data_IF_477720087033
#
_entry.id   IF_477720087033
#
_cell.length_a   1.000
_cell.length_b   1.000
_cell.length_c   1.000
_cell.angle_alpha   90.00
_cell.angle_beta   90.00
_cell.angle_gamma   90.00
#
_symmetry.space_group_name_H-M   'P 1'
#
loop_
_entity.id
_entity.type
_entity.pdbx_description
1 polymer ?
#
# COMPACT_ATOMS: atom_id res chain seq x y z
N UNK A 1 6.32 1.18 -9.91
CA UNK A 1 6.18 -0.06 -8.45
C UNK A 1 4.63 0.08 -8.03
N UNK A 2 4.08 1.34 -7.88
CA UNK A 2 2.68 1.13 -7.51
C UNK A 2 1.84 0.23 -8.21
N UNK A 3 1.95 0.07 -9.35
CA UNK A 3 0.60 -0.83 -9.83
C UNK A 3 1.24 -2.10 -10.36
N UNK A 4 2.50 -2.77 -9.93
CA UNK A 4 3.34 -3.72 -9.73
C UNK A 4 2.79 -4.51 -8.92
N UNK A 5 2.66 -3.74 -7.46
CA UNK A 5 2.30 -4.05 -6.07
C UNK A 5 0.88 -4.57 -6.18
N UNK A 6 -0.17 -3.62 -6.50
CA UNK A 6 -1.58 -3.89 -7.62
C UNK A 6 -1.60 -5.40 -7.84
N UNK A 7 -0.69 -5.37 -9.17
CA UNK A 7 -0.85 -6.46 -9.57
C UNK A 7 -0.44 -7.72 -8.73
N UNK A 8 0.66 -7.74 -7.63
CA UNK A 8 1.30 -8.97 -6.87
C UNK A 8 0.40 -9.04 -5.73
N UNK A 9 -0.34 -7.95 -5.15
CA UNK A 9 -1.44 -8.66 -4.63
C UNK A 9 -3.05 -9.17 -5.10
N UNK A 10 -3.45 -8.94 -6.11
CA UNK A 10 -4.21 -9.68 -6.94
C UNK A 10 -5.41 -8.19 -6.78
N UNK A 11 -4.94 -7.03 -6.37
CA UNK A 11 -6.05 -6.07 -6.11
C UNK A 11 -6.47 -5.36 -7.66
N UNK A 12 -7.50 -4.77 -7.76
CA UNK A 12 -8.51 -4.35 -8.88
C UNK A 12 -7.59 -2.78 -8.90
N UNK A 13 -6.60 -2.51 -9.61
CA UNK A 13 -6.56 -1.35 -9.70
C UNK A 13 -7.83 -0.32 -10.40
N UNK A 14 -8.19 0.59 -9.31
CA UNK A 14 -8.77 2.36 -10.33
C UNK A 14 -7.90 3.14 -10.95
N UNK A 15 -7.33 2.77 -10.41
CA UNK A 15 -6.61 4.68 -10.82
C UNK A 15 -5.15 5.07 -10.30
N UNK A 16 -4.19 5.95 -10.38
CA UNK A 16 -3.09 6.12 -10.04
C UNK A 16 -2.74 7.67 -10.00
N UNK A 17 -2.76 8.22 -8.86
CA UNK A 17 -2.41 9.32 -8.59
C UNK A 17 -0.99 9.40 -7.87
N UNK A 18 -0.46 10.89 -8.49
CA UNK A 18 1.19 11.05 -7.76
C UNK A 18 1.43 12.26 -7.84
N UNK A 19 2.25 12.72 -6.83
CA UNK A 19 2.56 14.29 -6.96
C UNK A 19 4.41 14.45 -6.25
N UNK A 20 5.10 14.83 -7.28
CA UNK A 20 6.60 15.30 -6.86
C UNK A 20 6.64 16.12 -6.36
N UNK A 21 7.23 16.32 -5.18
CA UNK A 21 7.61 17.87 -4.80
C UNK A 21 8.98 18.59 -5.07
N UNK A 22 9.00 19.74 -4.66
CA UNK A 22 10.34 20.29 -5.32
C UNK A 22 10.88 20.66 -3.49
N UNK A 23 12.19 20.30 -3.31
CA UNK A 23 13.26 20.39 -4.06
C UNK A 23 13.12 18.46 -4.32
N UNK A 24 12.87 17.58 -3.59
CA UNK A 24 12.64 16.59 -3.92
C UNK A 24 11.20 15.23 -3.08
N UNK A 25 11.20 14.27 -2.92
CA UNK A 25 9.85 13.79 -2.29
C UNK A 25 8.83 13.78 -3.12
N UNK A 26 8.31 12.49 -3.02
CA UNK A 26 7.20 12.00 -3.76
C UNK A 26 6.18 11.47 -3.33
N UNK A 27 4.92 11.93 -3.31
CA UNK A 27 3.40 11.04 -2.92
C UNK A 27 2.89 10.52 -3.67
N UNK A 28 2.30 9.07 -3.45
CA UNK A 28 1.87 8.58 -4.85
C UNK A 28 0.88 7.30 -3.81
N UNK A 29 -0.60 7.42 -4.86
CA UNK A 29 -1.83 6.84 -4.02
C UNK A 29 -2.40 6.05 -5.66
N UNK A 30 -2.17 4.51 -5.07
CA UNK A 30 -2.89 3.66 -6.29
C UNK A 30 -4.07 3.51 -5.49
N UNK A 31 -5.09 3.93 -5.57
CA UNK A 31 -6.96 4.01 -5.57
C UNK A 31 -7.18 2.87 -6.05
N UNK A 32 -8.01 1.70 -5.31
CA UNK A 32 -8.31 0.58 -5.24
C UNK A 32 -9.44 0.26 -5.21
N UNK A 33 -10.29 -0.81 -5.33
CA UNK A 33 -11.85 -0.93 -5.61
C UNK A 33 -13.07 -0.25 -4.17
N UNK A 34 -12.30 -0.77 -2.63
CA UNK A 34 -12.66 -0.62 -1.31
C UNK A 34 -11.26 -0.43 -0.73
N UNK A 35 -10.10 0.21 -0.77
CA UNK A 35 -9.08 0.38 -0.42
C UNK A 35 -8.09 1.18 -0.96
N UNK A 36 -6.55 1.73 -0.53
CA UNK A 36 -6.09 1.47 -1.48
C UNK A 36 -4.37 0.94 -1.27
N UNK A 37 -3.13 1.68 -2.10
CA UNK A 37 -1.93 1.29 -1.59
C UNK A 37 -1.10 3.02 -1.69
N UNK A 38 -0.72 3.25 -0.65
CA UNK A 38 -0.16 4.57 -0.54
C UNK A 38 1.40 4.70 -0.19
N UNK A 39 2.39 5.67 -0.92
CA UNK A 39 3.92 6.30 -0.49
C UNK A 39 4.13 7.69 -0.45
N UNK A 40 5.07 7.48 0.91
CA UNK A 40 5.31 8.98 0.92
C UNK A 40 7.17 8.73 0.98
N UNK A 41 7.64 10.11 0.40
CA UNK A 41 9.31 9.76 0.82
C UNK A 41 9.73 10.63 1.28
N UNK A 42 11.00 10.53 1.55
CA UNK A 42 11.82 11.81 2.05
C UNK A 42 13.26 11.57 1.76
N UNK A 43 13.57 11.48 0.45
CA UNK A 43 14.93 10.94 -0.12
C UNK A 43 16.34 11.68 0.86
N UNK A 44 15.68 12.83 1.68
CA UNK A 44 17.08 13.45 2.31
C UNK A 44 17.18 12.31 3.68
N UNK A 45 16.16 11.81 3.79
CA UNK A 45 16.10 10.71 5.20
C UNK A 45 16.62 9.45 4.63
N UNK A 46 16.48 9.18 3.41
CA UNK A 46 16.45 7.45 2.48
C UNK A 46 15.18 6.80 3.23
N UNK A 47 14.15 7.12 3.29
CA UNK A 47 13.05 6.70 3.90
C UNK A 47 11.63 6.95 2.95
N UNK A 48 11.06 5.70 3.58
CA UNK A 48 9.62 5.85 2.56
C UNK A 48 8.75 4.89 3.64
N UNK A 49 7.13 5.49 3.67
CA UNK A 49 6.35 5.20 4.58
C UNK A 49 5.13 4.92 3.44
N UNK A 50 5.08 3.76 3.91
CA UNK A 50 3.89 3.07 2.47
C UNK A 50 2.54 2.42 3.43
N UNK A 51 1.46 2.53 3.08
CA UNK A 51 0.16 1.59 3.79
C UNK A 51 -0.33 1.20 2.10
N UNK A 52 -0.41 -0.53 3.11
CA UNK A 52 -0.74 -1.29 1.89
C UNK A 52 -2.36 -1.70 2.73
N UNK A 53 -3.38 -1.41 2.26
CA UNK A 53 -4.82 -1.26 2.93
C UNK A 53 -5.59 -2.51 1.67
N UNK A 54 -5.52 -3.61 1.59
CA UNK A 54 -6.45 -4.38 1.12
C UNK A 54 -7.99 -5.07 1.94
N UNK A 55 -8.62 -5.01 0.50
CA UNK A 55 -10.40 -6.18 1.10
C UNK A 55 -10.57 -7.20 0.20
N UNK A 56 -10.77 -8.05 0.96
CA UNK A 56 -11.17 -9.16 0.54
C UNK A 56 -10.04 -10.70 0.50
N UNK A 57 -10.49 -12.18 1.04
CA UNK A 57 -9.76 -13.18 1.09
C UNK A 57 -8.91 -13.40 -0.13
N UNK A 58 -8.79 -13.05 -1.04
CA UNK A 58 -8.12 -13.34 -2.29
C UNK A 58 -6.94 -12.14 -2.64
N UNK A 59 -6.94 -11.37 -1.99
CA UNK A 59 -6.19 -10.15 -2.28
C UNK A 59 -4.99 -10.02 -0.57
N UNK A 60 -3.83 -10.40 -1.41
CA UNK A 60 -2.61 -10.54 -0.43
C UNK A 60 -1.56 -9.63 -0.40
N UNK A 61 -1.68 -8.85 1.12
CA UNK A 61 -0.94 -7.62 0.72
C UNK A 61 0.59 -7.77 1.27
N UNK A 62 0.51 -8.68 1.61
CA UNK A 62 2.30 -9.36 1.85
C UNK A 62 2.92 -9.45 0.35
N UNK A 63 1.90 -9.44 -0.17
CA UNK A 63 2.88 -10.23 -1.83
C UNK A 63 2.93 -8.78 -2.44
N UNK A 64 2.92 -7.45 -2.00
CA UNK A 64 3.99 -6.35 -2.48
C UNK A 64 4.82 -5.92 -1.83
N UNK A 65 5.35 -7.02 -0.72
CA UNK A 65 6.95 -6.41 -0.08
C UNK A 65 7.82 -6.62 -1.38
N UNK A 66 7.93 -7.61 -1.91
CA UNK A 66 8.88 -7.91 -2.86
C UNK A 66 9.11 -7.26 -4.08
N UNK A 67 7.64 -6.23 -4.95
CA UNK A 67 8.30 -5.51 -5.55
C UNK A 67 8.46 -3.74 -5.00
N UNK A 68 7.60 -3.53 -3.80
CA UNK A 68 8.46 -2.76 -3.03
C UNK A 68 9.92 -2.72 -3.01
N UNK A 69 10.67 -3.78 -2.22
CA UNK A 69 12.12 -4.35 -2.12
C UNK A 69 12.70 -4.04 -3.23
N UNK A 70 12.62 -4.59 -4.32
CA UNK A 70 13.07 -4.76 -5.62
C UNK A 70 12.92 -3.28 -6.07
N UNK A 71 11.94 -2.16 -5.97
CA UNK A 71 12.28 -1.30 -6.73
C UNK A 71 13.35 0.00 -5.45
N UNK A 72 12.83 -0.01 -4.40
CA UNK A 72 13.23 1.04 -3.75
C UNK A 72 14.67 0.30 -3.03
N UNK A 73 14.41 -0.71 -3.04
CA UNK A 73 16.22 -1.24 -2.67
C UNK A 73 16.47 -0.94 -1.37
N UNK A 74 15.22 -0.92 -0.62
CA UNK A 74 15.78 -0.16 1.25
C UNK A 74 16.75 -1.15 1.84
N UNK A 75 17.38 -0.67 2.54
CA UNK A 75 18.64 -1.53 3.89
C UNK A 75 18.09 -2.34 4.82
N UNK A 76 16.90 -1.69 5.36
CA UNK A 76 15.82 -2.13 6.89
C UNK A 76 14.43 -2.29 5.83
N UNK A 77 13.26 -3.14 5.98
CA UNK A 77 11.80 -3.04 5.99
C UNK A 77 11.16 -3.41 7.49
N UNK A 78 10.25 -2.08 7.63
CA UNK A 78 9.41 -2.83 8.90
C UNK A 78 7.75 -3.08 8.34
N UNK A 79 7.56 -3.57 9.11
CA UNK A 79 5.95 -3.85 8.75
C UNK A 79 5.45 -4.64 9.67
N UNK A 80 4.17 -3.57 9.82
CA UNK A 80 2.89 -3.85 10.37
C UNK A 80 1.61 -4.10 10.05
N UNK A 81 1.28 -5.38 10.62
CA UNK A 81 -0.55 -5.84 9.99
C UNK A 81 -1.24 -5.57 10.70
N UNK A 82 -2.31 -4.73 10.56
CA UNK A 82 -3.59 -4.64 11.49
C UNK A 82 -4.72 -4.98 10.45
N UNK A 83 -5.46 -5.77 10.76
CA UNK A 83 -6.45 -6.10 10.57
C UNK A 83 -8.01 -5.16 10.83
N UNK A 84 -8.68 -5.02 10.05
CA UNK A 84 -9.50 -3.91 10.05
C UNK A 84 -10.68 -4.59 9.72
N UNK A 85 -12.27 -3.68 10.41
CA UNK A 85 -13.47 -4.22 10.20
C UNK A 85 -13.43 -5.26 10.76
N UNK A 86 -13.02 -5.62 12.03
CA UNK A 86 -13.59 -6.84 12.71
C UNK A 86 -14.81 -6.84 13.39
N UNK A 87 -15.94 -7.47 12.99
CA UNK A 87 -17.22 -7.54 13.70
C UNK A 87 -17.08 -8.77 14.23
N UNK A 88 -17.85 -8.48 15.40
CA UNK A 88 -17.62 -10.01 16.21
C UNK A 88 -19.29 -9.96 15.69
N UNK A 89 -19.58 -11.43 15.64
CA UNK A 89 -21.02 -11.72 15.28
C UNK A 89 -22.10 -11.76 16.26
N UNK A 90 -22.37 -10.75 16.61
CA UNK A 90 -23.24 -10.49 18.09
C UNK A 90 -23.88 -9.07 17.55
N UNK A 91 -23.14 -8.33 16.79
CA UNK A 91 -23.73 -7.00 16.56
C UNK A 91 -24.18 -6.29 15.11
N UNK A 92 -24.67 -7.56 14.24
CA UNK A 92 -25.49 -7.19 13.10
C UNK A 92 -26.65 -7.10 13.54
N UNK A 93 -27.52 -6.02 14.02
CA UNK A 93 -28.84 -5.72 13.62
C UNK A 93 -29.27 -5.30 12.62
N UNK A 94 -30.20 -6.28 12.20
CA UNK A 94 -30.93 -5.72 10.59
C UNK A 94 -31.29 -4.35 10.38
#
# INVERSE_FOLDING_TARGET
MLVNAVKACGATLICVKTHKFSPQGVTGVAVLSESHISIHTWPELGYAAMDVFTCGEHVKPEDTIPEIEKFLKPEKTEVMDIKRGIINDGEVKE
#
